data_IF_175608111216
#
_entry.id   IF_175608111216
#
_cell.length_a   1.000
_cell.length_b   1.000
_cell.length_c   1.000
_cell.angle_alpha   90.00
_cell.angle_beta   90.00
_cell.angle_gamma   90.00
#
_symmetry.space_group_name_H-M   'P 1'
#
loop_
_entity.id
_entity.type
_entity.pdbx_description
1 polymer ?
#
# COMPACT_ATOMS: atom_id res chain seq x y z
N UNK A 1 47.12 7.46 22.49
CA UNK A 1 47.74 6.70 21.33
C UNK A 1 46.28 5.77 21.37
N UNK A 2 46.15 4.64 20.52
CA UNK A 2 45.83 5.58 18.89
C UNK A 2 44.58 4.84 18.96
N UNK A 3 43.53 5.55 18.21
CA UNK A 3 42.53 5.78 17.31
C UNK A 3 43.04 4.69 16.28
N UNK A 4 42.21 3.21 15.75
CA UNK A 4 41.77 2.95 14.54
C UNK A 4 40.62 2.70 13.70
N UNK A 5 40.61 4.03 12.72
CA UNK A 5 39.37 4.02 12.41
C UNK A 5 39.45 3.41 10.71
N UNK A 6 38.35 2.04 10.86
CA UNK A 6 37.74 1.36 10.00
C UNK A 6 37.32 2.11 8.52
N UNK A 7 38.39 3.11 7.60
CA UNK A 7 38.20 3.59 6.49
C UNK A 7 37.48 2.19 5.04
N UNK A 8 36.24 1.95 5.19
CA UNK A 8 36.01 0.77 3.80
C UNK A 8 36.12 1.97 2.50
N UNK A 9 36.89 1.81 1.58
CA UNK A 9 36.70 2.24 0.17
C UNK A 9 35.82 1.80 -0.72
N UNK A 10 35.10 2.28 -1.15
CA UNK A 10 33.93 1.53 -2.37
C UNK A 10 34.84 1.11 -4.04
N UNK A 11 34.35 -0.11 -3.99
CA UNK A 11 34.70 -0.38 -4.97
C UNK A 11 34.55 -0.29 -6.49
N UNK A 12 35.11 1.28 -6.52
CA UNK A 12 35.80 0.88 -8.55
C UNK A 12 36.35 2.69 -8.68
N UNK A 13 37.94 2.04 -8.42
CA UNK A 13 38.73 3.41 -8.67
C UNK A 13 39.53 3.00 -9.66
N UNK A 14 39.31 3.05 -10.70
CA UNK A 14 39.31 2.76 -12.42
C UNK A 14 38.91 4.37 -12.84
N UNK A 15 40.26 5.60 -13.16
CA UNK A 15 40.43 6.45 -13.65
C UNK A 15 39.28 6.14 -15.27
N UNK A 16 38.63 6.37 -15.43
CA UNK A 16 38.19 6.97 -16.55
C UNK A 16 38.87 8.28 -17.01
N UNK A 17 39.55 7.81 -18.44
CA UNK A 17 40.40 9.04 -19.18
C UNK A 17 39.39 9.52 -19.59
N UNK A 18 39.39 11.60 -19.84
CA UNK A 18 39.35 12.06 -20.77
C UNK A 18 39.24 12.59 -21.73
N UNK A 19 39.00 11.00 -22.50
CA UNK A 19 39.01 10.87 -23.84
C UNK A 19 38.29 10.53 -24.29
N UNK A 20 36.60 10.72 -24.23
CA UNK A 20 35.37 10.67 -25.36
C UNK A 20 34.44 11.85 -24.76
N UNK A 21 34.70 12.92 -25.23
CA UNK A 21 33.72 14.10 -25.08
C UNK A 21 33.70 14.27 -26.53
N UNK A 22 32.46 13.77 -27.51
CA UNK A 22 32.60 13.99 -28.59
C UNK A 22 30.94 14.74 -28.50
N UNK A 23 30.84 16.05 -29.39
CA UNK A 23 29.96 16.94 -29.02
C UNK A 23 28.70 16.87 -28.72
N UNK A 24 27.58 16.70 -28.41
CA UNK A 24 25.92 16.55 -28.46
C UNK A 24 25.60 18.15 -29.85
N UNK A 25 24.67 17.14 -30.73
CA UNK A 25 24.24 17.88 -31.96
C UNK A 25 23.16 17.38 -31.69
N UNK A 26 21.99 18.56 -31.35
CA UNK A 26 20.77 18.40 -31.81
C UNK A 26 20.30 17.71 -33.34
N UNK A 27 19.36 16.92 -32.78
CA UNK A 27 18.63 15.65 -33.87
C UNK A 27 17.35 16.55 -33.86
N UNK A 28 17.85 17.57 -35.38
CA UNK A 28 16.88 18.10 -35.87
C UNK A 28 15.44 16.90 -36.68
N UNK A 29 14.51 17.15 -36.64
CA UNK A 29 13.49 16.07 -37.05
C UNK A 29 13.83 15.78 -38.79
N UNK A 30 13.38 14.93 -39.63
CA UNK A 30 13.29 14.67 -41.12
C UNK A 30 12.40 14.86 -41.30
N UNK A 31 12.38 15.70 -41.96
CA UNK A 31 10.88 16.00 -43.25
C UNK A 31 11.13 14.70 -44.19
N UNK A 32 10.15 14.33 -44.65
CA UNK A 32 9.59 13.23 -45.91
C UNK A 32 10.71 13.90 -47.10
N UNK A 33 11.23 12.91 -47.74
CA UNK A 33 11.51 12.86 -49.36
C UNK A 33 11.52 11.61 -49.98
N UNK A 34 11.01 11.68 -51.23
CA UNK A 34 10.75 10.39 -51.60
C UNK A 34 12.45 10.81 -52.49
N UNK A 35 12.25 8.66 -52.64
CA UNK A 35 13.85 8.78 -53.23
C UNK A 35 13.34 7.26 -54.23
N UNK A 36 12.68 7.74 -55.44
CA UNK A 36 12.72 6.84 -56.68
C UNK A 36 14.40 6.85 -57.12
N UNK A 37 14.50 6.04 -57.92
CA UNK A 37 15.73 5.93 -58.83
C UNK A 37 17.41 5.48 -58.34
N UNK A 38 18.06 4.60 -59.02
CA UNK A 38 19.55 3.54 -59.05
C UNK A 38 18.93 3.15 -58.18
N UNK A 39 18.72 1.75 -58.94
CA UNK A 39 19.08 0.43 -58.88
C UNK A 39 19.33 -0.40 -60.51
N UNK A 40 20.40 0.02 -61.04
CA UNK A 40 20.84 -0.13 -62.43
C UNK A 40 22.23 0.00 -62.41
N UNK A 41 23.53 -1.28 -63.13
CA UNK A 41 24.45 -1.23 -63.26
C UNK A 41 25.37 -1.96 -61.96
N UNK A 42 25.44 -3.34 -62.05
CA UNK A 42 26.31 -4.18 -61.59
C UNK A 42 26.39 -5.90 -62.16
N UNK A 43 27.22 -5.71 -62.88
CA UNK A 43 27.02 -7.19 -63.76
C UNK A 43 27.83 -8.38 -63.09
N UNK A 44 27.69 -9.05 -63.39
CA UNK A 44 28.45 -10.51 -63.30
C UNK A 44 28.33 -11.60 -64.80
N UNK A 45 29.21 -11.54 -65.16
CA UNK A 45 29.33 -12.35 -66.39
C UNK A 45 29.30 -14.04 -66.26
N UNK A 46 28.30 -14.84 -67.25
CA UNK A 46 29.18 -15.60 -67.87
C UNK A 46 28.53 -16.58 -69.15
N UNK A 47 29.10 -16.66 -70.33
CA UNK A 47 28.51 -17.68 -71.20
C UNK A 47 27.47 -17.91 -71.13
N UNK A 48 27.13 -16.76 -73.13
CA UNK A 48 26.36 -17.19 -73.80
C UNK A 48 26.84 -18.97 -74.24
N UNK A 49 25.34 -19.78 -73.79
CA UNK A 49 24.99 -21.08 -74.69
C UNK A 49 23.66 -20.98 -75.27
N UNK A 50 23.67 -20.45 -76.85
CA UNK A 50 22.55 -20.20 -77.24
C UNK A 50 21.60 -22.33 -78.08
N UNK A 51 20.75 -21.94 -77.74
CA UNK A 51 19.75 -23.14 -78.28
C UNK A 51 18.47 -23.49 -77.15
N UNK A 52 17.31 -23.39 -78.28
CA UNK A 52 16.10 -24.36 -77.89
C UNK A 52 14.59 -23.99 -77.64
N UNK A 53 14.38 -23.29 -78.90
CA UNK A 53 12.87 -23.77 -79.39
C UNK A 53 11.76 -23.55 -78.28
N UNK A 54 10.96 -22.08 -78.22
CA UNK A 54 9.57 -21.82 -78.05
C UNK A 54 8.61 -22.76 -79.13
N UNK A 55 8.24 -23.95 -77.93
CA UNK A 55 7.06 -24.44 -78.09
C UNK A 55 5.57 -23.69 -77.52
N UNK A 56 4.26 -23.37 -78.32
CA UNK A 56 3.74 -22.84 -77.47
C UNK A 56 2.85 -23.58 -75.94
N UNK A 57 2.93 -23.36 -75.22
CA UNK A 57 2.52 -23.48 -73.88
C UNK A 57 1.21 -24.52 -73.73
N UNK A 58 0.52 -25.45 -73.37
CA UNK A 58 -0.56 -26.16 -73.90
C UNK A 58 -0.95 -25.29 -72.72
N UNK A 59 -3.08 -25.30 -72.39
CA UNK A 59 -3.88 -24.75 -71.70
C UNK A 59 -3.36 -25.46 -70.34
N UNK A 60 -3.16 -26.95 -70.44
CA UNK A 60 -2.74 -27.49 -69.23
C UNK A 60 -1.90 -26.89 -68.05
N UNK A 61 -0.11 -26.94 -69.01
CA UNK A 61 1.14 -26.55 -68.69
C UNK A 61 0.49 -25.19 -67.88
N UNK A 62 0.09 -23.99 -68.76
CA UNK A 62 -0.45 -22.38 -68.13
C UNK A 62 -0.94 -22.89 -66.90
N UNK A 63 -2.41 -23.73 -66.57
CA UNK A 63 -2.86 -23.75 -65.29
C UNK A 63 -1.75 -24.14 -64.73
N UNK A 64 -0.89 -24.99 -64.64
CA UNK A 64 0.07 -25.83 -63.92
C UNK A 64 1.24 -24.78 -63.26
N UNK A 65 1.83 -24.11 -63.96
CA UNK A 65 2.39 -22.64 -63.63
C UNK A 65 1.59 -21.52 -63.09
N UNK A 66 0.35 -21.45 -63.46
CA UNK A 66 -0.57 -20.54 -63.00
C UNK A 66 -0.61 -21.03 -60.94
N UNK A 67 -1.01 -21.97 -61.02
CA UNK A 67 -1.13 -23.06 -59.43
C UNK A 67 0.10 -22.62 -58.80
N UNK A 68 0.69 -22.48 -59.53
CA UNK A 68 3.09 -23.08 -58.91
C UNK A 68 3.21 -21.66 -58.45
N UNK A 69 2.43 -20.54 -59.40
CA UNK A 69 2.76 -19.44 -59.02
C UNK A 69 1.54 -18.70 -57.29
N UNK A 70 0.71 -19.20 -57.55
CA UNK A 70 -0.07 -18.80 -56.98
C UNK A 70 0.13 -19.53 -55.21
N UNK A 71 0.74 -20.60 -55.48
CA UNK A 71 1.13 -21.38 -54.34
C UNK A 71 2.63 -20.66 -53.36
N UNK A 72 3.31 -20.14 -54.40
CA UNK A 72 4.55 -19.38 -54.60
C UNK A 72 4.01 -17.97 -53.80
N UNK A 73 2.88 -17.69 -54.33
CA UNK A 73 2.42 -16.15 -53.42
C UNK A 73 1.64 -16.43 -52.07
N UNK A 74 1.08 -17.58 -52.12
CA UNK A 74 0.62 -18.01 -50.43
C UNK A 74 1.36 -17.99 -49.51
N UNK A 75 2.83 -18.98 -50.06
CA UNK A 75 3.39 -19.22 -48.96
C UNK A 75 4.52 -18.11 -48.78
N UNK A 76 4.22 -17.24 -49.45
CA UNK A 76 5.37 -15.70 -49.55
C UNK A 76 4.31 -14.97 -48.23
N UNK A 77 3.09 -15.29 -48.60
CA UNK A 77 2.06 -14.39 -47.53
C UNK A 77 2.08 -15.08 -46.36
N UNK A 78 2.49 -16.40 -46.28
CA UNK A 78 2.39 -16.99 -44.88
C UNK A 78 3.51 -16.58 -43.87
N UNK A 79 5.16 -16.76 -44.86
CA UNK A 79 5.84 -16.04 -44.60
C UNK A 79 5.85 -14.72 -44.02
N UNK A 80 5.30 -13.87 -44.86
CA UNK A 80 5.36 -12.11 -44.57
C UNK A 80 4.09 -11.97 -43.17
N UNK A 81 3.17 -13.10 -42.88
CA UNK A 81 2.53 -12.68 -41.71
C UNK A 81 3.06 -13.73 -40.53
N UNK A 82 4.19 -14.73 -40.74
CA UNK A 82 4.57 -15.02 -39.39
C UNK A 82 5.89 -13.74 -38.92
N UNK A 83 6.40 -13.77 -40.26
CA UNK A 83 7.61 -12.50 -39.67
C UNK A 83 6.98 -11.67 -39.22
N UNK A 84 5.83 -11.05 -39.18
CA UNK A 84 5.27 -9.45 -38.70
C UNK A 84 4.75 -10.58 -37.50
N UNK A 85 3.97 -11.55 -36.88
CA UNK A 85 3.54 -12.03 -36.03
C UNK A 85 5.12 -12.09 -34.84
N UNK A 86 5.81 -12.69 -35.43
CA UNK A 86 7.36 -12.84 -34.63
C UNK A 86 7.69 -11.35 -33.95
N UNK A 87 7.71 -10.57 -34.75
CA UNK A 87 8.21 -8.82 -34.53
C UNK A 87 7.52 -8.46 -33.53
N UNK A 88 5.79 -8.64 -33.67
CA UNK A 88 4.81 -8.45 -32.93
C UNK A 88 5.16 -8.82 -31.20
N UNK A 89 5.46 -10.41 -31.19
CA UNK A 89 5.36 -10.88 -29.92
C UNK A 89 6.73 -10.35 -29.11
N UNK A 90 7.91 -10.23 -30.17
CA UNK A 90 9.27 -9.61 -29.47
C UNK A 90 8.56 -8.19 -28.74
N UNK A 91 8.35 -7.22 -29.65
CA UNK A 91 7.52 -5.81 -28.79
C UNK A 91 6.83 -6.09 -27.53
N UNK A 92 6.09 -7.51 -27.61
CA UNK A 92 5.11 -7.06 -26.49
C UNK A 92 6.15 -7.87 -25.36
N UNK A 93 6.84 -9.17 -25.77
CA UNK A 93 8.26 -9.50 -24.38
C UNK A 93 8.67 -8.34 -24.15
N UNK A 94 9.34 -7.34 -24.70
CA UNK A 94 9.80 -6.41 -24.29
C UNK A 94 8.89 -5.36 -23.32
N UNK A 95 7.43 -4.94 -23.80
CA UNK A 95 7.42 -4.39 -23.05
C UNK A 95 6.45 -5.31 -21.22
N UNK A 96 6.22 -6.15 -21.46
CA UNK A 96 5.81 -7.09 -20.61
C UNK A 96 7.40 -6.99 -19.62
N UNK A 97 8.20 -7.24 -20.43
CA UNK A 97 9.62 -7.29 -19.06
C UNK A 97 10.00 -5.92 -18.80
N UNK A 98 9.97 -4.96 -19.09
CA UNK A 98 10.19 -3.12 -19.17
C UNK A 98 9.38 -2.77 -17.83
N UNK A 99 7.88 -3.71 -18.38
CA UNK A 99 6.88 -3.68 -16.86
C UNK A 99 7.31 -4.05 -16.05
N UNK A 100 8.09 -5.96 -15.57
CA UNK A 100 8.21 -6.51 -14.35
C UNK A 100 9.55 -5.78 -14.08
N UNK A 101 10.36 -5.16 -14.87
CA UNK A 101 11.89 -4.61 -14.71
C UNK A 101 11.60 -3.12 -13.71
N UNK A 102 10.71 -2.61 -14.11
CA UNK A 102 9.85 -1.42 -13.35
C UNK A 102 9.39 -1.34 -11.82
N UNK A 103 8.46 -2.93 -11.67
CA UNK A 103 7.95 -3.15 -10.67
C UNK A 103 8.94 -3.64 -10.13
N UNK A 104 10.13 -4.16 -10.79
CA UNK A 104 10.88 -4.97 -9.55
C UNK A 104 12.01 -3.48 -8.75
N UNK A 105 12.44 -2.56 -9.64
CA UNK A 105 13.21 -1.49 -9.06
C UNK A 105 12.38 -0.59 -8.57
N UNK A 106 10.74 -0.55 -8.55
CA UNK A 106 10.18 -0.20 -7.05
C UNK A 106 9.89 -0.64 -6.20
N UNK A 107 9.71 -1.96 -6.22
CA UNK A 107 9.90 -3.23 -4.98
C UNK A 107 11.19 -2.73 -3.70
N UNK A 108 12.07 -2.86 -4.72
CA UNK A 108 13.81 -3.06 -4.53
C UNK A 108 13.97 -1.24 -3.85
N UNK A 109 13.37 -0.59 -4.77
CA UNK A 109 13.90 0.67 -4.16
C UNK A 109 13.18 1.00 -2.67
N UNK A 110 11.81 0.87 -2.32
CA UNK A 110 11.17 0.46 -0.95
C UNK A 110 11.91 -0.76 0.04
N UNK A 111 12.26 -1.47 -0.58
CA UNK A 111 13.03 -2.70 0.30
C UNK A 111 14.00 -1.79 1.06
N UNK A 112 15.16 -0.69 0.09
CA UNK A 112 16.28 -0.32 0.38
C UNK A 112 15.89 0.85 1.70
N UNK A 113 14.56 1.43 1.03
CA UNK A 113 14.48 2.78 2.52
C UNK A 113 14.06 1.95 3.70
N UNK A 114 13.10 0.73 3.52
CA UNK A 114 12.98 0.49 4.74
C UNK A 114 14.19 0.03 5.65
N UNK A 115 15.17 -0.92 5.14
CA UNK A 115 16.23 -1.13 5.58
C UNK A 115 17.75 0.09 6.15
N UNK A 116 17.53 1.20 5.16
CA UNK A 116 18.01 2.50 5.06
C UNK A 116 17.38 2.94 6.93
N UNK A 117 16.24 2.52 7.02
CA UNK A 117 15.56 2.91 8.31
C UNK A 117 15.97 2.12 9.33
N UNK A 118 16.44 1.13 9.16
CA UNK A 118 17.05 0.30 10.47
C UNK A 118 15.72 -0.93 10.82
N UNK A 119 14.91 -1.38 9.70
CA UNK A 119 13.71 -1.89 9.96
C UNK A 119 14.11 -2.99 9.02
N UNK A 120 14.30 -4.22 9.52
CA UNK A 120 15.01 -5.77 9.29
C UNK A 120 13.45 -6.08 8.12
N UNK A 121 13.41 -6.44 7.07
CA UNK A 121 12.94 -7.04 6.19
C UNK A 121 12.11 -8.59 6.32
N UNK A 122 12.28 -9.17 7.71
CA UNK A 122 11.37 -10.09 8.53
C UNK A 122 10.46 -9.13 8.91
N UNK A 123 9.16 -8.99 8.79
CA UNK A 123 7.92 -8.51 9.04
C UNK A 123 8.00 -8.63 10.61
N UNK A 124 8.32 -8.53 11.62
CA UNK A 124 8.13 -8.65 13.17
C UNK A 124 7.18 -7.47 14.04
N UNK A 125 6.65 -8.54 14.92
CA UNK A 125 5.45 -8.02 15.77
C UNK A 125 6.00 -6.32 16.23
N UNK A 126 7.19 -6.59 16.53
CA UNK A 126 7.64 -4.95 16.57
C UNK A 126 7.43 -4.32 15.80
N UNK A 127 7.62 -4.35 14.25
CA UNK A 127 7.62 -3.30 13.09
C UNK A 127 5.93 -3.41 13.15
N UNK A 128 4.92 -4.21 13.24
CA UNK A 128 3.89 -3.75 13.00
C UNK A 128 3.45 -2.84 14.12
N UNK A 129 3.87 -3.05 15.08
CA UNK A 129 3.24 -2.39 16.70
C UNK A 129 3.85 -0.99 15.94
N UNK A 130 4.38 -0.66 16.10
CA UNK A 130 5.24 0.49 15.45
C UNK A 130 4.63 1.33 14.33
N UNK A 131 4.16 0.47 13.21
CA UNK A 131 3.63 0.97 11.72
C UNK A 131 1.95 1.41 12.28
N UNK A 132 1.26 0.54 13.70
CA UNK A 132 0.06 0.40 13.94
C UNK A 132 0.11 1.72 14.72
N UNK A 133 1.11 2.19 15.40
CA UNK A 133 0.58 3.36 16.29
C UNK A 133 0.98 4.79 15.32
N UNK A 134 1.63 3.96 14.11
CA UNK A 134 1.89 5.67 13.64
C UNK A 134 0.61 6.01 12.29
N UNK A 135 0.67 4.95 12.68
CA UNK A 135 -0.78 4.83 11.47
C UNK A 135 -2.31 5.48 11.95
N UNK A 136 -2.59 5.22 13.35
CA UNK A 136 -3.63 4.99 14.10
C UNK A 136 -3.44 6.19 15.34
N UNK A 137 -2.68 7.17 15.47
CA UNK A 137 -1.87 7.74 16.54
C UNK A 137 -2.91 9.17 16.03
N UNK A 138 -3.98 9.00 15.12
CA UNK A 138 -5.28 10.19 15.19
C UNK A 138 -6.46 9.71 15.15
N UNK A 139 -6.65 8.24 14.96
CA UNK A 139 -8.01 7.37 15.16
C UNK A 139 -7.81 7.25 13.30
N UNK A 140 -9.02 6.47 13.03
CA UNK A 140 -9.13 6.24 12.21
C UNK A 140 -9.36 7.22 10.68
N UNK A 141 -9.11 7.02 9.45
CA UNK A 141 -8.95 8.54 8.63
C UNK A 141 -9.68 8.13 7.85
N UNK A 142 -10.88 6.80 7.91
CA UNK A 142 -12.11 6.51 6.87
C UNK A 142 -13.28 7.05 6.67
N UNK A 143 -14.22 7.13 6.12
CA UNK A 143 -15.50 7.91 5.73
C UNK A 143 -15.79 6.80 7.26
N UNK A 144 -16.79 8.16 8.05
CA UNK A 144 -17.29 8.19 8.84
C UNK A 144 -18.75 7.55 8.38
N UNK A 145 -19.05 7.54 7.55
CA UNK A 145 -20.27 7.45 6.49
C UNK A 145 -20.24 5.67 6.52
N UNK A 146 -21.44 5.03 6.58
CA UNK A 146 -21.83 3.88 6.46
C UNK A 146 -20.77 3.19 5.07
N UNK A 147 -21.01 2.00 4.91
CA UNK A 147 -19.97 1.08 3.67
C UNK A 147 -21.50 1.40 2.27
N UNK A 148 -22.10 2.69 2.26
CA UNK A 148 -22.69 3.39 0.94
C UNK A 148 -22.22 3.98 0.28
N UNK A 149 -21.59 4.14 -0.95
CA UNK A 149 -20.64 5.02 -1.80
C UNK A 149 -21.98 6.30 -2.29
N UNK A 150 -21.73 7.15 -0.83
CA UNK A 150 -22.42 8.64 -1.39
C UNK A 150 -21.31 9.37 -1.75
N UNK A 151 -20.90 9.72 -3.18
CA UNK A 151 -20.68 10.34 -4.27
C UNK A 151 -20.78 11.70 -3.62
N UNK A 152 -19.52 12.52 -3.05
CA UNK A 152 -19.34 14.06 -2.53
C UNK A 152 -17.96 14.31 -3.28
N UNK A 153 -18.06 15.00 -4.29
CA UNK A 153 -16.85 16.00 -4.77
C UNK A 153 -16.01 16.94 -3.40
N UNK A 154 -14.85 16.60 -3.20
CA UNK A 154 -14.10 17.85 -2.44
C UNK A 154 -12.91 17.15 -2.70
N UNK A 155 -11.53 17.98 -2.63
CA UNK A 155 -10.53 17.51 -2.87
C UNK A 155 -9.90 16.79 -1.46
N UNK A 156 -10.13 17.48 -0.46
CA UNK A 156 -10.12 16.36 0.87
C UNK A 156 -10.89 15.46 1.00
N UNK A 157 -11.23 14.77 0.52
CA UNK A 157 -11.57 13.27 0.14
C UNK A 157 -10.62 12.23 -0.48
N UNK A 158 -9.82 13.24 -1.30
CA UNK A 158 -9.04 12.34 -2.01
C UNK A 158 -7.43 11.08 -1.23
N UNK A 159 -7.57 12.58 0.02
CA UNK A 159 -6.20 12.30 0.73
C UNK A 159 -7.04 11.55 2.28
N UNK A 160 -8.04 11.85 2.67
CA UNK A 160 -8.66 11.08 3.34
C UNK A 160 -9.08 9.73 3.06
N UNK A 161 -9.60 9.39 1.94
CA UNK A 161 -9.91 7.97 1.20
C UNK A 161 -8.54 7.76 1.26
N UNK A 162 -7.12 8.02 0.60
CA UNK A 162 -5.55 7.52 0.30
C UNK A 162 -5.54 6.53 1.76
N UNK A 163 -5.80 7.84 2.93
CA UNK A 163 -5.42 7.42 3.96
C UNK A 163 -5.89 6.11 4.61
N UNK A 164 -7.41 5.76 4.65
CA UNK A 164 -8.34 5.14 4.81
C UNK A 164 -7.86 3.83 4.60
N UNK A 165 -7.65 3.83 2.90
CA UNK A 165 -6.96 2.34 2.08
C UNK A 165 -5.51 2.15 3.05
N UNK A 166 -4.62 2.88 3.37
CA UNK A 166 -3.52 2.91 4.36
C UNK A 166 -3.98 2.05 5.27
N UNK A 167 -4.44 2.46 6.08
CA UNK A 167 -4.89 2.00 7.82
C UNK A 167 -5.81 0.29 7.36
N UNK A 168 -6.78 0.15 6.55
CA UNK A 168 -7.18 -0.83 6.32
C UNK A 168 -6.73 -2.12 5.82
N UNK A 169 -5.50 -1.56 4.51
CA UNK A 169 -4.34 -2.47 3.69
C UNK A 169 -3.48 -3.07 4.63
N UNK A 170 -3.20 -1.86 6.09
CA UNK A 170 -2.24 -2.19 6.71
C UNK A 170 -2.87 -3.27 7.71
N UNK A 171 -4.12 -3.27 7.93
CA UNK A 171 -4.32 -4.79 9.16
C UNK A 171 -4.65 -5.96 7.72
N UNK A 172 -5.12 -5.95 6.88
CA UNK A 172 -5.22 -6.72 6.13
C UNK A 172 -3.73 -7.59 5.80
N UNK A 173 -2.82 -6.33 5.94
CA UNK A 173 -1.78 -7.50 5.04
C UNK A 173 -0.30 -8.23 6.72
N UNK A 174 -1.12 -7.34 7.59
CA UNK A 174 -0.44 -7.70 9.35
C UNK A 174 -1.39 -8.87 10.16
N UNK A 175 -2.28 -8.62 9.78
CA UNK A 175 -3.47 -9.21 10.86
C UNK A 175 -3.54 -10.98 10.47
N UNK A 176 -4.01 -11.72 11.25
CA UNK A 176 -4.56 -13.31 10.73
C UNK A 176 -5.91 -12.69 10.13
N UNK A 177 -6.27 -13.86 9.83
CA UNK A 177 -7.79 -13.53 8.79
C UNK A 177 -8.81 -13.40 10.61
N UNK A 178 -8.80 -14.14 11.32
CA UNK A 178 -9.30 -14.60 12.69
C UNK A 178 -8.89 -14.13 13.38
N UNK A 179 -7.82 -13.10 13.30
CA UNK A 179 -7.39 -11.97 14.65
C UNK A 179 -8.19 -11.38 15.77
N UNK A 180 -7.93 -11.65 17.04
CA UNK A 180 -9.21 -11.67 18.19
C UNK A 180 -8.98 -9.85 18.90
N UNK A 181 -9.87 -9.13 18.58
CA UNK A 181 -9.90 -7.85 19.34
C UNK A 181 -10.92 -8.18 20.25
N UNK A 182 -10.89 -6.71 21.15
CA UNK A 182 -11.56 -6.65 22.22
C UNK A 182 -12.93 -7.06 21.98
N UNK A 183 -13.88 -6.74 20.96
CA UNK A 183 -15.23 -6.96 20.95
C UNK A 183 -15.84 -7.76 19.75
N UNK A 184 -14.96 -8.41 19.07
CA UNK A 184 -14.85 -9.71 18.50
C UNK A 184 -13.62 -10.08 17.46
N UNK A 185 -13.89 -10.45 16.26
CA UNK A 185 -12.87 -11.65 15.49
C UNK A 185 -12.63 -10.80 14.25
N UNK A 186 -11.53 -10.67 13.58
CA UNK A 186 -10.89 -10.32 11.71
C UNK A 186 -11.00 -8.83 11.69
N UNK A 187 -10.39 -8.48 11.23
CA UNK A 187 -9.75 -6.77 10.56
C UNK A 187 -11.70 -6.14 10.36
N UNK A 188 -12.25 -6.53 9.86
CA UNK A 188 -13.44 -6.17 9.76
C UNK A 188 -14.09 -5.59 11.32
N UNK A 189 -13.94 -6.52 12.21
CA UNK A 189 -14.61 -5.77 14.16
C UNK A 189 -12.91 -4.59 14.28
N UNK A 190 -11.98 -5.07 14.09
CA UNK A 190 -10.48 -3.93 14.49
C UNK A 190 -10.80 -2.40 13.62
N UNK A 191 -11.69 -2.15 12.50
CA UNK A 191 -11.74 -1.68 11.48
C UNK A 191 -13.03 -0.57 12.33
N UNK A 192 -14.08 -1.83 12.68
CA UNK A 192 -15.38 -1.15 13.00
C UNK A 192 -15.18 -0.43 14.59
N UNK A 193 -14.24 -0.65 15.89
CA UNK A 193 -13.60 -0.45 16.95
C UNK A 193 -13.15 0.81 16.59
N UNK A 194 -12.19 1.03 15.84
CA UNK A 194 -11.47 2.43 15.89
C UNK A 194 -12.61 3.03 14.63
N UNK A 195 -13.52 2.84 14.01
CA UNK A 195 -14.60 3.66 13.56
C UNK A 195 -15.26 4.63 14.36
N UNK A 196 -15.93 3.55 15.76
CA UNK A 196 -16.80 4.23 16.63
C UNK A 196 -15.91 4.84 17.67
N UNK A 197 -14.44 4.60 17.82
CA UNK A 197 -13.82 5.41 18.83
C UNK A 197 -13.00 7.08 18.51
N UNK A 198 -12.99 6.80 17.10
CA UNK A 198 -13.00 8.15 16.14
C UNK A 198 -13.82 9.07 15.80
N UNK A 199 -15.53 7.92 15.91
CA UNK A 199 -16.69 8.99 15.91
C UNK A 199 -17.03 9.63 16.89
N UNK A 200 -16.70 9.10 18.09
CA UNK A 200 -17.03 9.60 19.36
C UNK A 200 -15.62 10.66 19.64
N UNK A 201 -14.41 10.30 19.50
CA UNK A 201 -13.18 10.87 20.04
C UNK A 201 -12.34 11.48 18.69
N UNK A 202 -13.23 12.48 18.44
CA UNK A 202 -12.47 13.28 16.85
C UNK A 202 -11.21 13.95 17.29
N UNK A 203 -10.53 14.41 18.06
CA UNK A 203 -9.30 14.96 18.67
C UNK A 203 -8.53 13.69 19.34
N UNK A 204 -8.78 12.95 19.38
CA UNK A 204 -8.05 11.93 19.67
C UNK A 204 -6.53 11.58 19.78
N UNK A 205 -5.18 11.55 20.37
CA UNK A 205 -3.94 11.80 20.26
C UNK A 205 -4.01 10.31 21.09
N UNK A 206 -2.70 9.35 20.51
CA UNK A 206 -2.05 8.21 21.01
C UNK A 206 -0.49 8.36 20.57
N UNK A 207 -0.06 8.17 21.62
CA UNK A 207 1.53 8.13 21.69
C UNK A 207 1.98 6.90 22.29
N UNK A 208 3.09 6.38 21.55
CA UNK A 208 3.34 5.17 22.05
C UNK A 208 4.54 5.25 22.64
N UNK A 209 4.73 5.42 23.92
CA UNK A 209 5.77 5.64 25.15
C UNK A 209 7.27 4.43 24.91
N UNK A 210 6.42 3.29 24.86
CA UNK A 210 7.54 1.99 24.90
C UNK A 210 7.06 0.79 24.20
N UNK A 211 7.71 -0.10 23.93
CA UNK A 211 7.51 -1.34 23.73
C UNK A 211 8.55 -2.68 24.32
N UNK A 212 7.67 -3.35 25.13
CA UNK A 212 8.63 -4.46 26.04
C UNK A 212 7.68 -6.12 25.60
N UNK A 213 8.45 -6.87 25.92
CA UNK A 213 8.50 -8.53 26.01
C UNK A 213 7.54 -8.62 27.29
N UNK A 214 6.12 -9.16 27.01
CA UNK A 214 5.34 -9.52 28.34
C UNK A 214 5.41 -10.59 28.76
N UNK A 215 5.08 -11.17 29.77
CA UNK A 215 5.46 -12.76 30.45
C UNK A 215 4.95 -13.58 29.65
N UNK A 216 3.77 -13.45 28.67
CA UNK A 216 3.69 -14.87 27.63
C UNK A 216 4.17 -14.81 26.35
N UNK A 217 5.49 -14.45 26.36
CA UNK A 217 6.41 -13.92 24.99
C UNK A 217 5.16 -13.52 24.15
N UNK A 218 4.47 -12.31 24.96
CA UNK A 218 3.24 -11.04 23.58
C UNK A 218 4.01 -9.82 23.61
N UNK A 219 4.04 -9.05 22.75
CA UNK A 219 4.20 -7.94 22.52
C UNK A 219 3.65 -6.86 23.16
N UNK A 220 3.32 -6.20 24.35
CA UNK A 220 3.00 -5.02 25.15
C UNK A 220 3.91 -3.88 24.86
N UNK A 221 2.62 -3.09 24.41
CA UNK A 221 2.99 -1.61 24.07
C UNK A 221 2.63 -0.74 25.19
N UNK A 222 2.87 0.23 25.77
CA UNK A 222 2.77 0.99 26.56
C UNK A 222 2.33 1.88 25.71
N UNK A 223 0.87 2.82 26.51
CA UNK A 223 0.74 4.14 25.25
C UNK A 223 0.08 5.23 26.04
N UNK A 224 0.71 6.71 26.03
CA UNK A 224 -0.39 7.66 26.30
C UNK A 224 -1.41 7.96 25.72
N UNK A 225 -2.61 7.95 25.58
CA UNK A 225 -4.08 8.46 25.25
C UNK A 225 -4.25 9.85 25.61
N UNK A 226 -4.93 10.42 24.68
CA UNK A 226 -5.48 11.57 25.14
C UNK A 226 -6.42 12.14 24.37
N UNK A 227 -7.85 12.36 24.71
CA UNK A 227 -9.61 12.97 23.84
C UNK A 227 -9.84 14.13 24.85
N UNK A 228 -10.61 15.00 24.61
CA UNK A 228 -11.46 15.56 25.13
C UNK A 228 -12.74 15.08 24.81
N UNK A 229 -13.39 15.18 25.90
CA UNK A 229 -15.01 14.66 26.61
C UNK A 229 -15.86 15.83 25.87
N UNK A 230 -15.57 15.32 24.54
CA UNK A 230 -16.99 15.92 23.48
C UNK A 230 -18.78 15.93 24.26
N UNK A 231 -19.57 16.68 23.76
CA UNK A 231 -21.02 16.31 24.27
C UNK A 231 -21.41 14.64 23.35
N UNK A 232 -20.94 15.17 22.27
CA UNK A 232 -20.91 13.62 21.15
C UNK A 232 -20.44 12.49 22.08
N UNK A 233 -18.70 12.69 22.79
CA UNK A 233 -18.41 11.19 23.69
C UNK A 233 -19.23 10.85 24.97
N UNK A 234 -19.75 11.86 25.54
CA UNK A 234 -20.61 12.14 26.93
C UNK A 234 -21.91 11.52 26.74
N UNK A 235 -22.50 11.70 25.36
CA UNK A 235 -23.77 11.33 25.21
C UNK A 235 -23.50 9.71 24.83
N UNK A 236 -22.92 9.17 24.50
CA UNK A 236 -22.65 8.14 24.37
C UNK A 236 -22.19 6.88 25.38
N UNK A 237 -21.32 7.37 25.53
CA UNK A 237 -20.35 6.70 26.92
C UNK A 237 -20.82 6.72 28.13
N UNK A 238 -22.16 7.74 28.24
CA UNK A 238 -22.10 8.40 29.75
C UNK A 238 -23.80 9.42 29.51
N UNK A 239 -24.72 8.18 28.78
CA UNK A 239 -25.95 8.45 28.56
C UNK A 239 -27.17 9.24 29.75
N UNK A 240 -26.64 8.66 30.69
CA UNK A 240 -27.33 9.01 32.05
C UNK A 240 -27.20 10.45 32.57
N UNK A 241 -26.03 10.31 32.03
CA UNK A 241 -25.96 12.05 32.70
C UNK A 241 -26.46 13.19 31.98
N UNK A 242 -27.02 12.93 30.92
CA UNK A 242 -27.88 13.83 30.43
C UNK A 242 -29.21 13.51 30.15
N UNK A 243 -30.07 14.69 31.20
CA UNK A 243 -31.77 14.00 31.49
C UNK A 243 -32.16 15.50 31.29
N UNK A 244 -33.73 15.14 30.55
CA UNK A 244 -34.77 15.95 30.08
C UNK A 244 -33.78 17.48 29.63
N UNK A 245 -33.07 16.99 28.37
CA UNK A 245 -32.88 18.51 28.28
C UNK A 245 -31.19 19.12 28.46
N UNK A 246 -30.82 18.44 29.77
CA UNK A 246 -29.94 19.15 30.08
C UNK A 246 -29.14 18.18 30.96
N UNK A 247 -27.82 19.01 30.98
CA UNK A 247 -26.43 18.12 32.31
C UNK A 247 -26.94 17.95 33.40
N UNK A 248 -26.81 16.55 33.98
CA UNK A 248 -26.31 16.50 35.50
C UNK A 248 -25.06 17.18 35.70
N UNK A 249 -25.01 17.68 37.12
CA UNK A 249 -23.65 18.21 38.22
C UNK A 249 -22.83 17.45 37.89
N UNK A 250 -22.93 16.22 37.46
CA UNK A 250 -21.38 15.44 36.66
C UNK A 250 -21.47 14.94 35.20
N UNK A 251 -22.35 15.25 34.88
CA UNK A 251 -22.07 15.14 32.68
C UNK A 251 -21.13 16.70 33.11
N UNK A 252 -22.34 18.32 33.55
CA UNK A 252 -21.49 19.42 33.19
C UNK A 252 -19.78 19.17 33.53
N UNK A 253 -19.21 18.66 34.75
CA UNK A 253 -17.95 18.15 35.16
C UNK A 253 -17.56 17.92 34.21
N UNK A 254 -17.50 16.92 33.65
CA UNK A 254 -17.20 16.35 32.15
C UNK A 254 -16.88 16.97 31.19
N UNK A 255 -17.80 17.54 30.96
CA UNK A 255 -17.99 18.33 29.20
C UNK A 255 -17.14 18.93 28.97
N UNK A 256 -16.17 19.08 27.81
CA UNK A 256 -15.46 19.89 27.38
C UNK A 256 -13.65 19.61 28.65
N UNK A 257 -13.75 18.41 29.46
CA UNK A 257 -12.45 18.07 29.90
C UNK A 257 -11.51 17.26 29.14
N UNK A 258 -10.24 17.43 29.14
CA UNK A 258 -9.27 17.11 28.13
C UNK A 258 -8.83 15.62 28.92
N UNK A 259 -9.03 14.69 28.45
CA UNK A 259 -8.61 13.53 29.51
C UNK A 259 -7.30 12.54 28.94
N UNK A 260 -6.63 12.58 29.68
CA UNK A 260 -5.25 11.68 29.82
C UNK A 260 -5.28 10.57 30.25
N UNK A 261 -5.32 9.26 29.39
CA UNK A 261 -5.31 8.31 29.94
C UNK A 261 -3.86 7.23 29.54
N UNK A 262 -4.02 6.37 30.36
CA UNK A 262 -2.22 5.82 30.39
C UNK A 262 -2.85 4.16 30.34
N UNK A 263 -2.45 3.23 29.19
CA UNK A 263 -2.89 1.86 29.02
C UNK A 263 -1.80 1.10 28.40
N UNK A 264 -2.27 0.57 27.94
CA UNK A 264 -1.64 -1.19 27.04
C UNK A 264 -2.31 -1.56 26.05
N UNK A 265 -1.61 -1.78 24.70
CA UNK A 265 -2.13 -2.49 24.24
C UNK A 265 -1.30 -4.27 23.58
N UNK A 266 -1.80 -4.93 24.11
CA UNK A 266 -0.80 -6.05 24.08
C UNK A 266 -1.59 -6.71 22.46
N UNK A 267 0.09 -7.50 21.35
CA UNK A 267 -0.23 -8.31 20.66
C UNK A 267 0.93 -10.17 21.06
N UNK A 268 -0.38 -10.74 20.21
CA UNK A 268 0.47 -12.21 20.33
C UNK A 268 0.59 -12.09 18.66
N UNK A 269 2.03 -13.04 18.40
CA UNK A 269 2.43 -13.03 17.19
C UNK A 269 1.88 -14.61 16.55
N UNK A 270 1.50 -14.92 15.54
CA UNK A 270 1.54 -16.07 15.56
C UNK A 270 3.07 -16.31 14.26
N UNK A 271 3.83 -17.20 14.63
CA UNK A 271 5.04 -17.42 13.95
C UNK A 271 5.20 -18.18 12.64
N UNK A 272 3.88 -18.64 12.87
CA UNK A 272 4.11 -20.33 11.56
C UNK A 272 3.18 -18.46 10.19
N UNK A 273 2.63 -17.80 10.41
CA UNK A 273 1.69 -17.34 9.52
C UNK A 273 2.45 -15.56 9.36
N UNK A 274 3.30 -15.68 9.93
CA UNK A 274 4.49 -14.35 10.32
C UNK A 274 2.72 -12.92 10.44
N UNK A 275 2.25 -13.15 11.12
CA UNK A 275 0.81 -12.20 11.76
C UNK A 275 0.44 -12.09 13.00
N UNK A 276 0.07 -11.16 13.58
CA UNK A 276 -0.52 -10.49 14.25
C UNK A 276 -2.17 -11.43 14.50
N UNK A 277 -2.30 -12.28 15.74
CA UNK A 277 -3.20 -13.13 15.71
C UNK A 277 -4.38 -12.80 16.76
N UNK A 278 -3.39 -11.93 17.76
CA UNK A 278 -4.17 -11.20 18.14
C UNK A 278 -4.35 -9.56 18.96
N UNK A 279 -5.24 -8.76 18.92
CA UNK A 279 -4.51 -7.36 19.62
C UNK A 279 -5.77 -6.86 20.49
N UNK A 280 -5.15 -6.91 21.92
CA UNK A 280 -6.25 -6.23 22.64
C UNK A 280 -5.83 -4.89 23.42
N UNK A 281 -6.49 -4.12 23.87
CA UNK A 281 -6.53 -2.82 24.53
C UNK A 281 -6.99 -2.56 26.40
N UNK A 282 -6.77 -2.12 27.15
CA UNK A 282 -6.55 -1.37 28.19
C UNK A 282 -6.01 0.17 28.17
N UNK A 283 -7.29 0.71 28.57
CA UNK A 283 -6.87 2.15 28.91
C UNK A 283 -7.23 2.89 30.21
N UNK A 284 -6.83 3.27 31.09
CA UNK A 284 -7.22 3.91 32.25
C UNK A 284 -7.76 5.17 32.19
N UNK A 285 -9.58 4.69 32.29
CA UNK A 285 -10.00 6.33 32.38
C UNK A 285 -10.50 6.51 33.53
N UNK A 286 -10.24 5.53 35.00
CA UNK A 286 -10.46 5.52 35.85
C UNK A 286 -9.68 6.87 36.72
N UNK A 287 -8.24 6.38 36.60
CA UNK A 287 -7.77 7.65 37.05
C UNK A 287 -7.85 9.31 36.77
N UNK A 288 -7.86 9.41 35.62
CA UNK A 288 -7.95 10.34 35.21
C UNK A 288 -9.60 11.17 35.39
N UNK A 289 -10.48 10.32 35.44
CA UNK A 289 -11.76 11.13 36.42
C UNK A 289 -11.55 11.08 38.23
N UNK A 290 -10.93 9.98 38.97
CA UNK A 290 -10.58 10.11 40.46
C UNK A 290 -9.71 11.41 40.18
N UNK A 291 -8.80 11.99 39.86
CA UNK A 291 -8.54 13.46 39.78
C UNK A 291 -9.40 14.20 39.34
N UNK A 292 -10.34 14.29 38.59
CA UNK A 292 -11.58 15.22 37.95
C UNK A 292 -12.52 15.42 39.23
N UNK A 293 -13.00 14.45 39.98
CA UNK A 293 -13.80 14.14 41.07
C UNK A 293 -13.52 15.10 42.04
N UNK A 294 -12.38 14.04 42.60
CA UNK A 294 -11.70 13.78 43.79
C UNK A 294 -13.08 13.44 44.72
N UNK A 295 -13.45 12.69 44.61
CA UNK A 295 -14.93 12.04 45.04
C UNK A 295 -15.10 10.17 44.51
N UNK A 296 -14.59 9.06 45.17
CA UNK A 296 -15.13 7.68 44.72
C UNK A 296 -16.69 8.09 44.97
N UNK A 297 -18.00 8.33 45.44
CA UNK A 297 -19.03 8.36 45.48
C UNK A 297 -19.45 9.21 44.00
N UNK A 298 -18.62 10.20 43.38
CA UNK A 298 -19.17 10.18 42.36
C UNK A 298 -19.12 9.72 41.14
N UNK A 299 -17.57 9.30 41.47
CA UNK A 299 -17.11 8.23 40.09
C UNK A 299 -17.52 7.14 39.95
N UNK A 300 -18.09 6.52 40.94
CA UNK A 300 -19.30 5.16 41.36
C UNK A 300 -19.84 5.50 40.51
N UNK A 301 -21.29 6.78 40.84
CA UNK A 301 -22.22 7.20 39.73
C UNK A 301 -22.39 7.83 38.61
N UNK A 302 -20.95 7.90 38.45
CA UNK A 302 -20.43 8.14 36.31
C UNK A 302 -20.70 6.77 35.84
N UNK A 303 -20.22 6.05 36.46
CA UNK A 303 -19.74 4.99 35.87
C UNK A 303 -21.03 3.25 36.33
N UNK A 304 -22.04 3.71 37.12
CA UNK A 304 -23.13 3.33 37.66
C UNK A 304 -23.91 2.46 36.34
N UNK A 305 -24.00 3.50 35.09
CA UNK A 305 -24.70 3.05 33.76
C UNK A 305 -24.32 3.77 32.80
N UNK A 306 -22.84 3.87 32.92
CA UNK A 306 -22.00 4.24 31.55
C UNK A 306 -22.27 2.89 30.84
N UNK A 307 -21.96 3.51 29.55
CA UNK A 307 -21.54 2.53 28.60
C UNK A 307 -20.44 2.00 28.05
N UNK A 308 -18.93 2.41 29.00
CA UNK A 308 -17.84 2.35 28.68
C UNK A 308 -17.43 1.82 30.39
N UNK A 309 -16.50 0.77 30.07
CA UNK A 309 -15.76 0.30 31.77
C UNK A 309 -14.81 1.20 31.76
N UNK A 310 -14.30 1.48 33.14
CA UNK A 310 -13.10 2.36 33.72
C UNK A 310 -11.88 2.07 32.88
N UNK A 311 -11.45 1.08 32.07
CA UNK A 311 -10.16 0.11 31.36
C UNK A 311 -11.15 0.73 30.08
N UNK A 312 -11.59 1.93 29.94
CA UNK A 312 -12.44 2.31 28.50
C UNK A 312 -12.64 1.55 26.98
N UNK A 313 -13.17 0.23 27.89
CA UNK A 313 -13.81 -0.27 26.49
C UNK A 313 -15.36 -0.68 26.82
N UNK A 314 -16.45 -0.74 25.83
CA UNK A 314 -17.79 -0.19 24.91
C UNK A 314 -17.86 -1.62 25.71
N UNK A 315 -19.34 -1.23 27.01
CA UNK A 315 -19.85 -1.90 27.62
C UNK A 315 -20.98 -2.61 26.38
N UNK A 316 -21.28 -3.88 25.81
CA UNK A 316 -22.20 -4.32 24.89
C UNK A 316 -23.48 -4.08 25.56
N UNK A 317 -24.64 -3.39 24.89
CA UNK A 317 -25.97 -3.26 24.99
C UNK A 317 -26.86 -4.59 25.51
N UNK A 318 -26.90 -4.78 26.65
CA UNK A 318 -27.82 -6.14 26.64
C UNK A 318 -29.20 -5.95 26.52
#
# INVERSE_FOLDING_TARGET
MSMDGNILFPPNRQRLSEGIVRQVVQRTKPQSLDLFAVAASGSSSMHQVDDTRHFPMNEAEMKRVAAEIELCRQRNRMHQAKHKMKQQKKVLDLEIGIRQLRDEIQHLQLQKEVISAGVSTNMTVWSVAAEYFRLFKNGYKGPMATLHPSNVGSQNVSLQRRETFVQRDFFIATMCENVAGDTGFGVPSLLEDWRQLSMYHEDMEIELVRLDVGPDDNLIATVRSATTMSEKALRHGFPHLFENGQWTRLGARLLGQRMVMHGVVSFIWDAEKGRVSSMQYSVDMLTPMMQLFDNLEDLARVFDRAHVTPDSRLVAAD
#
